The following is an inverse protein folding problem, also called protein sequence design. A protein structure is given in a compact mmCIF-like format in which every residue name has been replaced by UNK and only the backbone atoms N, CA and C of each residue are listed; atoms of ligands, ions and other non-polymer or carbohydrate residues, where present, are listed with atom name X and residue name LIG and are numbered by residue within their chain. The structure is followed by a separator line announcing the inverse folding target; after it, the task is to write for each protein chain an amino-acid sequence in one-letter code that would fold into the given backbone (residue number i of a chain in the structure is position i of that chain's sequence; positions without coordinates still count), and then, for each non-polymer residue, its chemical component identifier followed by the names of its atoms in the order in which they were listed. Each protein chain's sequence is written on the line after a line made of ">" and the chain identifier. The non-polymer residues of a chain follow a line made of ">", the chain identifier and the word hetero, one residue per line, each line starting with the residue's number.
data_IF_841296205741
#
_entry.id   IF_841296205741
#
_cell.length_a   1.000
_cell.length_b   1.000
_cell.length_c   1.000
_cell.angle_alpha   90.00
_cell.angle_beta   90.00
_cell.angle_gamma   90.00
#
_symmetry.space_group_name_H-M   'P 1'
#
loop_
_entity.id
_entity.type
_entity.pdbx_description
1 polymer ?
#
# COMPACT_ATOMS: atom_id res chain seq x y z
N UNK A 1 -1.03 -28.43 44.62
CA UNK A 1 -0.95 -28.46 43.07
C UNK A 1 -1.17 -26.53 43.29
N UNK A 2 0.03 -26.33 42.77
CA UNK A 2 0.16 -25.14 42.44
C UNK A 2 -0.61 -24.41 41.11
N UNK A 3 -1.21 -23.53 41.06
CA UNK A 3 -1.48 -22.92 39.37
C UNK A 3 -0.92 -21.99 39.31
N UNK A 4 -0.23 -22.66 37.62
CA UNK A 4 0.51 -22.00 36.94
C UNK A 4 0.03 -20.40 36.97
N UNK A 5 1.08 -19.84 36.63
CA UNK A 5 0.78 -17.92 36.58
C UNK A 5 1.19 -17.98 34.98
N UNK A 6 0.32 -17.89 34.19
CA UNK A 6 0.17 -17.67 32.84
C UNK A 6 0.89 -16.58 32.50
N UNK A 7 1.97 -16.80 31.89
CA UNK A 7 3.28 -15.66 31.26
C UNK A 7 2.28 -14.86 30.64
N UNK A 8 1.93 -13.38 31.26
CA UNK A 8 1.53 -12.82 30.19
C UNK A 8 2.92 -12.37 29.46
N UNK A 9 2.68 -12.94 28.00
CA UNK A 9 3.83 -12.74 26.97
C UNK A 9 3.12 -11.38 26.78
N UNK A 10 4.13 -10.33 27.13
CA UNK A 10 4.41 -8.85 26.54
C UNK A 10 4.33 -8.71 25.18
N UNK A 11 3.40 -9.05 23.99
CA UNK A 11 3.97 -8.84 22.56
C UNK A 11 4.84 -7.19 22.70
N UNK A 12 6.13 -7.67 22.34
CA UNK A 12 6.75 -5.92 22.11
C UNK A 12 5.96 -5.73 20.62
N UNK A 13 5.03 -4.19 20.83
CA UNK A 13 4.46 -3.82 20.14
C UNK A 13 5.60 -4.02 18.37
N UNK A 14 4.90 -4.29 17.40
CA UNK A 14 5.83 -4.37 16.51
C UNK A 14 6.35 -2.68 15.74
N UNK A 15 7.83 -2.98 15.64
CA UNK A 15 8.69 -1.79 15.50
C UNK A 15 7.91 -0.69 14.47
N UNK A 16 7.46 -0.03 15.43
CA UNK A 16 6.55 1.14 14.57
C UNK A 16 7.42 1.73 12.96
N UNK A 17 6.85 1.38 11.74
CA UNK A 17 7.72 2.31 10.50
C UNK A 17 8.46 3.75 10.74
N UNK A 18 9.60 3.79 10.54
CA UNK A 18 10.23 4.94 11.14
C UNK A 18 9.82 6.42 10.34
N UNK A 19 8.87 6.33 9.95
CA UNK A 19 8.22 6.79 9.08
C UNK A 19 9.36 8.66 9.32
N UNK A 20 9.17 9.26 10.61
CA UNK A 20 10.29 10.64 10.79
C UNK A 20 11.67 10.58 10.06
N UNK A 21 12.24 8.91 9.96
CA UNK A 21 13.60 9.34 8.89
C UNK A 21 13.18 9.50 7.77
N UNK A 22 12.61 9.98 7.51
CA UNK A 22 12.52 10.30 5.54
C UNK A 22 11.77 11.88 5.57
N UNK A 23 11.81 12.60 6.76
CA UNK A 23 12.14 14.33 6.73
C UNK A 23 12.92 14.73 5.93
N UNK A 24 14.18 14.27 5.91
CA UNK A 24 15.06 15.44 5.77
C UNK A 24 15.38 15.05 4.08
N UNK A 25 14.82 13.79 3.50
CA UNK A 25 14.96 13.48 2.39
C UNK A 25 13.52 13.95 1.76
N UNK A 26 12.45 14.30 2.35
CA UNK A 26 11.32 15.08 1.94
C UNK A 26 11.42 16.39 1.59
N UNK A 27 12.51 16.88 2.58
CA UNK A 27 12.86 18.39 2.38
C UNK A 27 13.47 18.61 1.46
N UNK A 28 14.80 17.71 0.82
CA UNK A 28 15.26 17.51 -0.46
C UNK A 28 14.56 17.94 -1.40
N UNK A 29 13.93 16.65 -1.68
CA UNK A 29 13.21 16.25 -2.91
C UNK A 29 12.06 17.56 -3.00
N UNK A 30 11.47 18.40 -1.90
CA UNK A 30 10.49 19.33 -1.80
C UNK A 30 11.65 20.75 -2.80
N UNK A 31 12.68 21.04 -1.45
CA UNK A 31 13.28 22.26 -2.24
C UNK A 31 13.77 21.96 -3.68
N UNK A 32 14.45 20.48 -4.31
CA UNK A 32 14.42 20.38 -5.65
C UNK A 32 13.56 20.85 -6.23
N UNK A 33 12.43 20.24 -6.29
CA UNK A 33 11.21 20.52 -7.00
C UNK A 33 10.10 21.98 -6.90
N UNK A 34 11.24 22.76 -6.18
CA UNK A 34 10.63 24.51 -5.79
C UNK A 34 9.06 24.53 -5.43
N UNK A 35 8.67 23.40 -4.59
CA UNK A 35 7.09 23.07 -4.39
C UNK A 35 7.49 23.95 -2.59
N UNK A 36 7.69 25.50 -3.10
CA UNK A 36 7.17 26.08 -2.00
C UNK A 36 6.33 26.17 -0.72
N UNK A 37 5.11 25.67 -1.15
CA UNK A 37 4.17 25.01 -0.60
C UNK A 37 3.60 24.23 0.09
N UNK A 38 4.23 22.79 -0.65
CA UNK A 38 4.71 21.42 0.16
C UNK A 38 5.78 21.49 1.14
N UNK A 39 6.75 22.32 0.86
CA UNK A 39 7.83 22.23 1.89
C UNK A 39 7.77 22.99 3.02
N UNK A 40 6.61 24.20 2.81
CA UNK A 40 6.28 24.94 4.15
C UNK A 40 4.91 23.70 4.98
N UNK A 41 4.45 22.64 4.34
CA UNK A 41 3.58 22.10 4.88
C UNK A 41 4.25 21.08 5.89
N UNK A 42 5.45 20.66 5.12
CA UNK A 42 6.42 19.66 6.07
C UNK A 42 7.11 20.19 7.20
N UNK A 43 7.58 21.53 7.04
CA UNK A 43 8.25 22.25 8.29
C UNK A 43 7.29 22.58 9.10
N UNK A 44 6.35 23.13 9.23
CA UNK A 44 5.07 23.75 10.23
C UNK A 44 4.36 22.51 10.38
N UNK A 45 3.83 21.70 9.85
CA UNK A 45 2.65 20.94 10.25
C UNK A 45 3.45 19.13 10.11
N UNK A 46 3.78 18.82 8.94
CA UNK A 46 3.89 17.23 8.92
C UNK A 46 4.65 16.78 9.64
N UNK A 47 5.90 16.86 10.21
CA UNK A 47 6.86 17.10 11.48
C UNK A 47 6.57 16.59 12.32
N UNK A 48 5.00 17.55 12.78
CA UNK A 48 4.40 17.10 14.08
C UNK A 48 3.17 16.33 13.93
N UNK A 49 2.75 15.89 12.57
CA UNK A 49 1.93 15.12 12.33
C UNK A 49 1.85 14.17 11.89
N UNK A 50 1.67 12.81 12.17
CA UNK A 50 2.34 11.69 11.44
C UNK A 50 1.83 11.04 10.39
N UNK A 51 0.15 11.25 10.34
CA UNK A 51 -0.64 11.25 9.23
C UNK A 51 0.07 11.80 7.79
N UNK A 52 -0.17 12.97 8.04
CA UNK A 52 0.36 13.77 6.83
C UNK A 52 1.82 13.45 6.51
N UNK A 53 2.53 13.32 7.45
CA UNK A 53 3.86 12.69 7.03
C UNK A 53 4.00 11.55 6.13
N UNK A 54 3.04 10.42 6.73
CA UNK A 54 2.65 9.52 5.77
C UNK A 54 2.34 9.43 4.17
N UNK A 55 0.98 10.33 4.30
CA UNK A 55 0.82 11.32 2.71
C UNK A 55 1.74 11.49 2.09
N UNK A 56 2.55 12.72 2.68
CA UNK A 56 3.84 13.32 2.15
C UNK A 56 5.13 12.42 1.15
N UNK A 57 5.25 11.72 2.67
CA UNK A 57 6.09 10.20 1.82
C UNK A 57 5.36 9.81 0.37
N UNK A 58 4.66 8.96 1.07
CA UNK A 58 3.54 8.27 -0.14
C UNK A 58 3.65 8.94 -1.64
N UNK A 59 3.45 10.39 -1.78
CA UNK A 59 3.38 11.52 -2.79
C UNK A 59 4.89 11.70 -3.19
N UNK A 60 5.48 11.83 -2.24
CA UNK A 60 6.96 12.60 -3.18
C UNK A 60 8.37 11.83 -3.09
N UNK A 61 8.26 10.69 -2.62
CA UNK A 61 9.39 9.72 -2.55
C UNK A 61 9.30 8.62 -3.21
N UNK A 62 10.34 8.57 -3.64
CA UNK A 62 10.61 7.24 -4.92
C UNK A 62 10.85 5.89 -4.10
N UNK A 63 9.99 5.66 -3.58
CA UNK A 63 10.11 4.43 -2.69
C UNK A 63 10.38 3.26 -3.82
N UNK A 64 11.02 2.21 -3.62
CA UNK A 64 10.76 0.80 -3.79
C UNK A 64 9.66 0.11 -3.95
N UNK A 65 9.39 -0.80 -4.43
CA UNK A 65 8.48 -1.72 -4.32
C UNK A 65 7.81 -2.22 -2.62
N UNK A 66 9.07 -2.96 -2.30
CA UNK A 66 8.78 -3.38 -0.86
C UNK A 66 8.71 -1.94 -0.05
N UNK A 67 9.58 -0.78 -0.46
CA UNK A 67 9.33 0.08 0.65
C UNK A 67 7.87 1.27 0.64
N UNK A 68 7.18 0.49 -0.73
CA UNK A 68 6.04 0.98 -0.74
C UNK A 68 4.97 0.09 0.24
N UNK A 69 4.84 -0.92 0.32
CA UNK A 69 4.67 -1.76 1.15
C UNK A 69 4.77 -2.04 2.17
N UNK A 70 5.97 -1.47 2.88
CA UNK A 70 5.79 -1.23 4.15
C UNK A 70 5.56 0.04 4.55
N UNK A 71 5.37 0.77 4.05
CA UNK A 71 4.60 2.77 4.23
C UNK A 71 3.40 2.56 4.33
N UNK A 72 2.34 1.30 3.37
CA UNK A 72 1.47 1.27 3.85
C UNK A 72 1.10 0.43 5.12
N UNK A 73 1.48 -1.03 5.72
CA UNK A 73 1.56 -1.88 6.51
C UNK A 73 1.85 -0.76 7.92
N UNK A 74 2.86 0.01 7.37
CA UNK A 74 3.90 0.87 8.68
C UNK A 74 2.47 1.41 9.10
N UNK A 75 1.69 2.49 7.87
CA UNK A 75 0.68 3.53 7.87
C UNK A 75 -0.80 2.61 8.87
N UNK A 76 -0.91 1.54 8.24
CA UNK A 76 -2.22 0.62 8.92
C UNK A 76 -2.14 0.45 10.33
N UNK A 77 -0.79 0.42 10.71
CA UNK A 77 -0.29 -0.25 12.40
C UNK A 77 -0.10 0.79 13.09
N UNK A 78 -0.01 2.25 12.64
CA UNK A 78 0.09 3.71 13.31
C UNK A 78 -1.29 3.84 13.45
N UNK A 79 -2.25 3.95 12.52
CA UNK A 79 -3.60 4.26 12.61
C UNK A 79 -4.64 3.12 13.72
N UNK A 80 -4.00 2.03 13.60
CA UNK A 80 -4.56 0.65 14.96
C UNK A 80 -4.23 1.27 16.25
N UNK A 81 -3.28 2.58 16.15
CA UNK A 81 -2.53 2.97 17.72
C UNK A 81 -2.03 1.77 18.80
N UNK A 82 -1.89 0.63 18.09
CA UNK A 82 -1.83 -0.58 19.15
C UNK A 82 -3.30 -1.18 19.42
N UNK A 83 -4.13 -1.61 18.81
CA UNK A 83 -5.14 -2.02 19.04
C UNK A 83 -5.00 -3.26 17.73
N UNK A 84 -5.94 -4.36 17.90
CA UNK A 84 -5.69 -5.33 16.91
C UNK A 84 -6.57 -5.04 15.90
N UNK A 85 -7.76 -4.21 15.71
CA UNK A 85 -8.72 -4.08 14.81
C UNK A 85 -8.59 -2.14 14.49
N UNK A 86 -8.51 -1.90 13.22
CA UNK A 86 -8.61 -0.56 13.03
C UNK A 86 -9.66 -0.07 13.29
N UNK A 87 -9.68 1.31 13.38
CA UNK A 87 -11.52 1.79 13.27
C UNK A 87 -11.70 2.55 12.03
N UNK A 88 -13.23 2.48 11.50
CA UNK A 88 -13.42 3.23 10.58
C UNK A 88 -12.92 4.76 9.92
N UNK A 89 -12.70 5.25 10.95
CA UNK A 89 -12.02 6.96 10.65
C UNK A 89 -10.44 6.15 10.18
N UNK A 90 -9.78 5.23 10.83
CA UNK A 90 -8.31 4.64 10.46
C UNK A 90 -8.76 4.09 8.77
N UNK A 91 -9.49 3.73 8.34
CA UNK A 91 -9.53 2.53 7.68
C UNK A 91 -9.82 4.13 6.37
N UNK A 92 -10.24 5.19 6.92
CA UNK A 92 -10.60 6.03 5.53
C UNK A 92 -9.58 6.94 5.57
N UNK A 93 -8.38 6.81 6.40
CA UNK A 93 -7.11 7.63 6.30
C UNK A 93 -6.20 6.58 5.38
N UNK A 94 -6.75 5.21 5.56
CA UNK A 94 -5.56 4.35 4.74
C UNK A 94 -6.18 4.32 3.65
N UNK A 95 -7.46 4.37 2.95
CA UNK A 95 -7.95 4.89 1.99
C UNK A 95 -7.26 6.32 1.39
N UNK A 96 -7.52 7.08 1.67
CA UNK A 96 -6.97 8.41 1.61
C UNK A 96 -5.15 8.01 0.94
N UNK A 97 -4.25 7.49 1.92
CA UNK A 97 -3.25 7.20 1.56
C UNK A 97 -2.82 6.45 0.14
N UNK A 98 -4.10 5.21 0.16
CA UNK A 98 -3.97 4.19 -1.14
C UNK A 98 -4.30 5.10 -2.61
N UNK A 99 -5.13 5.81 -2.08
CA UNK A 99 -5.68 6.76 -3.35
C UNK A 99 -4.17 7.48 -3.67
N UNK A 100 -3.61 8.30 -3.00
CA UNK A 100 -2.46 8.74 -3.71
C UNK A 100 -1.37 7.99 -3.94
N UNK A 101 -1.46 7.12 -3.84
CA UNK A 101 -0.37 5.57 -4.65
C UNK A 101 -1.03 5.53 -5.70
N UNK A 102 -2.12 5.13 -5.57
CA UNK A 102 -3.16 4.93 -6.98
C UNK A 102 -3.06 6.11 -8.04
N UNK A 103 -3.19 6.97 -7.38
CA UNK A 103 -2.98 8.53 -8.51
C UNK A 103 -1.65 8.58 -8.66
N UNK A 104 -0.79 8.18 -8.35
CA UNK A 104 0.60 7.80 -8.96
C UNK A 104 0.99 7.14 -9.70
N UNK A 105 0.26 5.59 -9.81
CA UNK A 105 0.24 4.66 -10.45
C UNK A 105 -0.08 5.35 -12.23
N UNK A 106 -1.23 5.94 -11.91
CA UNK A 106 -1.81 6.51 -12.74
C UNK A 106 -0.96 7.40 -13.69
N UNK A 107 -0.07 8.27 -12.69
CA UNK A 107 0.74 9.13 -13.53
C UNK A 107 2.01 8.46 -14.53
N UNK A 108 2.37 7.25 -13.36
CA UNK A 108 3.26 5.96 -14.00
C UNK A 108 2.71 5.24 -15.55
N UNK A 109 1.49 5.01 -15.30
CA UNK A 109 0.59 4.52 -16.18
C UNK A 109 0.60 5.62 -17.85
N UNK A 110 0.66 6.96 -17.14
CA UNK A 110 0.48 7.74 -18.77
C UNK A 110 1.83 8.29 -19.46
N UNK A 111 2.18 7.74 -18.88
CA UNK A 111 4.11 7.87 -19.59
C UNK A 111 4.71 6.80 -19.82
N UNK A 112 3.41 5.18 -20.21
CA UNK A 112 3.97 3.84 -20.44
C UNK A 112 4.93 3.01 -19.90
N UNK A 113 4.75 3.49 -18.19
CA UNK A 113 5.80 3.26 -17.05
C UNK A 113 4.63 1.66 -16.74
N UNK A 114 4.40 0.83 -17.23
CA UNK A 114 3.44 0.34 -16.77
C UNK A 114 3.89 -0.77 -15.74
N UNK A 115 5.26 -1.17 -15.34
CA UNK A 115 5.88 -2.48 -14.05
C UNK A 115 5.77 -1.08 -13.46
N UNK A 116 6.23 0.10 -13.09
CA UNK A 116 6.08 0.89 -12.07
C UNK A 116 4.84 1.05 -11.68
N UNK A 117 4.01 1.37 -12.54
CA UNK A 117 2.47 1.48 -11.95
C UNK A 117 1.49 0.53 -11.13
N UNK A 118 2.47 -0.68 -11.82
CA UNK A 118 1.63 -2.13 -11.11
C UNK A 118 2.49 -2.21 -10.18
N UNK A 119 3.65 -2.02 -9.78
CA UNK A 119 4.33 -2.29 -8.82
C UNK A 119 3.74 -1.45 -7.22
N UNK A 120 2.99 -0.47 -7.60
CA UNK A 120 2.32 0.39 -7.06
C UNK A 120 0.89 -0.18 -5.96
N UNK A 121 0.15 -0.56 -7.13
CA UNK A 121 -1.08 -1.48 -7.10
C UNK A 121 -0.93 -2.59 -6.17
N UNK A 122 0.17 -3.06 -6.51
CA UNK A 122 0.45 -4.33 -5.75
C UNK A 122 0.78 -3.97 -4.43
N UNK A 123 1.57 -3.33 -4.29
CA UNK A 123 1.81 -3.26 -2.67
C UNK A 123 0.66 -2.11 -1.84
N UNK A 124 -0.47 -1.65 -2.50
CA UNK A 124 -1.40 -1.30 -2.06
C UNK A 124 -2.49 -3.14 -1.86
N UNK A 125 -2.19 -3.92 -2.55
CA UNK A 125 -3.00 -5.22 -2.37
C UNK A 125 -2.66 -6.02 -1.03
N UNK A 126 -1.01 -5.95 -1.18
CA UNK A 126 -0.20 -6.84 -0.30
C UNK A 126 -0.58 -6.14 1.13
N UNK A 127 -0.44 -5.21 0.79
CA UNK A 127 -0.26 -4.39 2.24
C UNK A 127 -1.61 -4.51 2.81
N UNK A 128 -3.15 -4.22 2.41
CA UNK A 128 -4.35 -4.43 2.91
C UNK A 128 -5.00 -5.52 2.87
N UNK A 129 -5.02 -6.41 1.63
CA UNK A 129 -5.44 -7.87 1.80
C UNK A 129 -5.37 -8.39 3.05
N UNK A 130 -4.11 -8.66 4.06
CA UNK A 130 -3.73 -9.40 4.88
C UNK A 130 -4.45 -8.75 6.56
N UNK A 131 -4.86 -7.31 5.99
CA UNK A 131 -5.61 -6.64 7.42
C UNK A 131 -7.25 -7.02 7.08
N UNK A 132 -7.89 -7.40 6.07
CA UNK A 132 -9.29 -7.66 6.05
C UNK A 132 -9.77 -8.45 7.30
N UNK A 133 -9.27 -9.49 8.39
CA UNK A 133 -9.72 -9.92 9.38
C UNK A 133 -9.98 -9.13 10.26
N UNK A 134 -9.23 -7.83 10.63
CA UNK A 134 -8.37 -6.48 11.75
C UNK A 134 -9.60 -5.43 11.22
N UNK A 135 -10.57 -5.45 10.43
CA UNK A 135 -11.19 -3.89 9.84
C UNK A 135 -13.14 -4.04 10.83
N UNK A 136 -13.29 -2.59 11.01
CA UNK A 136 -14.99 -3.02 11.56
C UNK A 136 -15.79 -2.90 9.94
N UNK A 137 -16.83 -3.27 10.70
CA UNK A 137 -18.15 -3.90 9.68
C UNK A 137 -18.08 -4.30 8.68
N UNK A 138 -17.38 -5.73 8.43
CA UNK A 138 -17.23 -6.34 7.62
C UNK A 138 -15.87 -5.96 6.70
N UNK A 139 -15.52 -4.42 6.80
CA UNK A 139 -13.96 -3.81 6.40
C UNK A 139 -14.79 -3.22 4.95
N UNK A 140 -15.28 -2.72 4.80
CA UNK A 140 -16.34 -2.44 3.46
C UNK A 140 -15.11 -1.22 3.04
N UNK A 141 -14.35 -0.47 3.76
CA UNK A 141 -13.50 0.49 2.78
C UNK A 141 -12.64 -0.34 1.90
N UNK A 142 -11.71 -1.39 3.20
CA UNK A 142 -10.59 -1.53 2.56
C UNK A 142 -11.05 -3.00 1.22
N UNK A 143 -12.14 -3.59 1.37
CA UNK A 143 -12.76 -4.01 0.66
C UNK A 143 -12.92 -2.79 -0.58
N UNK A 144 -13.11 -1.86 -1.09
CA UNK A 144 -13.01 -0.82 -1.42
C UNK A 144 -11.66 -0.36 -2.15
N UNK A 145 -10.89 -0.28 -1.47
CA UNK A 145 -8.92 -0.50 -1.71
C UNK A 145 -8.74 -1.34 -2.52
N UNK A 146 -8.86 -2.34 -2.25
CA UNK A 146 -9.00 -3.50 -3.38
C UNK A 146 -9.67 -3.98 -4.54
N UNK A 147 -10.43 -3.37 -4.32
CA UNK A 147 -11.40 -3.43 -6.12
C UNK A 147 -10.23 -2.21 -6.72
N UNK A 148 -10.79 -1.27 -6.21
CA UNK A 148 -9.72 0.01 -6.88
C UNK A 148 -8.71 -0.75 -7.58
N UNK A 149 -7.92 -1.09 -6.60
CA UNK A 149 -6.44 -1.43 -7.09
C UNK A 149 -6.54 -2.72 -8.04
N UNK A 150 -6.85 -3.79 -8.11
CA UNK A 150 -7.76 -4.56 -8.70
C UNK A 150 -8.26 -4.30 -10.33
N UNK A 151 -9.18 -3.34 -10.17
CA UNK A 151 -9.51 -2.37 -11.37
C UNK A 151 -8.54 -1.68 -12.02
N UNK A 152 -7.98 -1.32 -11.36
CA UNK A 152 -7.08 -0.42 -11.88
C UNK A 152 -5.71 -1.69 -12.53
N UNK A 153 -5.51 -2.34 -12.05
CA UNK A 153 -4.28 -3.24 -13.07
C UNK A 153 -5.27 -4.10 -13.69
N UNK A 154 -6.38 -4.09 -13.99
CA UNK A 154 -7.27 -4.90 -14.87
C UNK A 154 -7.13 -4.18 -16.43
N UNK A 155 -7.78 -2.66 -16.21
CA UNK A 155 -7.85 -1.77 -17.06
C UNK A 155 -7.00 -1.09 -17.90
N UNK A 156 -5.89 -1.57 -16.97
CA UNK A 156 -4.44 -0.97 -17.59
C UNK A 156 -3.75 -2.37 -18.13
N UNK A 157 -4.10 -3.51 -17.71
CA UNK A 157 -3.44 -4.79 -18.52
C UNK A 157 -4.50 -4.74 -19.95
N UNK A 158 -5.82 -3.94 -19.76
CA UNK A 158 -6.33 -4.20 -21.18
C UNK A 158 -5.81 -2.70 -22.47
N UNK A 159 -5.28 -2.16 -21.83
CA UNK A 159 -4.34 -1.10 -22.54
C UNK A 159 -3.01 -1.39 -22.77
N UNK A 160 -2.53 -2.17 -22.40
CA UNK A 160 -0.64 -2.16 -23.03
C UNK A 160 -0.30 -3.26 -24.50
N UNK A 161 -0.40 -2.42 -25.15
CA UNK A 161 -0.04 -3.40 -26.42
C UNK A 161 1.24 -4.19 -26.69
N UNK A 162 2.68 -4.17 -25.58
CA UNK A 162 3.85 -4.51 -25.41
C UNK A 162 3.55 -5.66 -24.85
N UNK A 163 3.70 -6.78 -25.68
CA UNK A 163 3.73 -7.94 -25.34
C UNK A 163 4.47 -8.52 -24.28
N UNK A 164 5.62 -8.31 -24.21
CA UNK A 164 6.96 -8.19 -23.05
C UNK A 164 6.29 -7.59 -22.09
N UNK A 165 5.65 -6.49 -21.85
CA UNK A 165 5.52 -5.61 -20.88
C UNK A 165 4.18 -6.58 -19.95
N UNK A 166 3.40 -7.31 -21.07
CA UNK A 166 2.19 -8.62 -20.90
C UNK A 166 2.90 -9.38 -19.88
N UNK A 167 4.10 -10.01 -20.73
CA UNK A 167 4.82 -11.19 -19.94
C UNK A 167 5.22 -11.12 -18.40
N UNK A 168 5.88 -9.87 -18.49
CA UNK A 168 6.44 -9.30 -17.07
C UNK A 168 5.43 -8.80 -16.24
N UNK A 169 4.02 -8.65 -16.56
CA UNK A 169 3.31 -8.02 -15.38
C UNK A 169 2.32 -9.71 -15.38
N UNK A 170 1.96 -10.74 -16.03
CA UNK A 170 1.67 -12.18 -15.78
C UNK A 170 2.63 -12.79 -14.87
N UNK A 171 3.91 -12.92 -15.12
CA UNK A 171 5.10 -13.50 -14.51
C UNK A 171 4.96 -12.61 -13.02
N UNK A 172 4.96 -10.72 -12.72
CA UNK A 172 4.77 -10.55 -11.53
C UNK A 172 3.33 -11.16 -10.56
N UNK A 173 2.05 -10.99 -11.33
CA UNK A 173 0.99 -11.32 -10.45
C UNK A 173 1.13 -12.81 -10.81
N UNK A 174 1.38 -13.55 -10.82
CA UNK A 174 1.84 -15.40 -10.64
C UNK A 174 2.48 -15.45 -9.44
N UNK A 175 3.91 -14.63 -9.74
CA UNK A 175 4.72 -14.58 -8.50
C UNK A 175 3.62 -13.82 -7.14
N UNK A 176 3.22 -12.94 -7.38
CA UNK A 176 2.53 -12.50 -5.63
C UNK A 176 1.35 -13.41 -5.43
N UNK A 177 1.00 -14.21 -6.81
CA UNK A 177 -0.66 -14.86 -6.23
C UNK A 177 -0.17 -16.46 -5.40
N UNK A 178 1.86 -16.99 -6.19
CA UNK A 178 1.61 -18.37 -5.54
C UNK A 178 2.60 -17.88 -4.08
N UNK A 179 2.97 -16.97 -3.98
CA UNK A 179 4.28 -16.75 -2.95
C UNK A 179 3.18 -15.88 -1.65
N UNK A 180 1.91 -16.08 -1.63
CA UNK A 180 1.17 -15.34 -0.61
C UNK A 180 0.97 -16.20 0.54
N UNK A 181 0.85 -16.13 2.01
CA UNK A 181 0.54 -16.60 2.91
C UNK A 181 -1.02 -17.22 2.56
N UNK A 182 -1.49 -18.50 2.65
CA UNK A 182 -2.77 -19.13 2.81
C UNK A 182 -4.01 -17.90 3.90
N UNK A 183 -3.34 -17.81 4.82
CA UNK A 183 -3.96 -17.11 6.03
C UNK A 183 -4.47 -15.82 5.77
N UNK A 184 -3.64 -15.13 4.80
CA UNK A 184 -3.22 -13.25 4.53
C UNK A 184 -4.25 -13.55 3.18
N UNK A 185 -4.48 -14.21 2.52
CA UNK A 185 -4.86 -14.76 1.03
C UNK A 185 -6.96 -14.33 1.23
N UNK A 186 -7.30 -13.30 1.10
CA UNK A 186 -8.76 -13.29 0.91
C UNK A 186 -9.45 -12.94 -0.55
N UNK A 187 -8.62 -12.66 -1.53
CA UNK A 187 -8.89 -12.12 -2.81
C UNK A 187 -8.48 -12.79 -3.95
N UNK A 188 -8.29 -14.37 -3.84
CA UNK A 188 -7.45 -15.14 -4.57
C UNK A 188 -8.50 -15.38 -6.24
N UNK A 189 -9.31 -15.31 -5.69
CA UNK A 189 -10.51 -15.15 -7.21
C UNK A 189 -10.03 -13.84 -8.37
N UNK A 190 -9.66 -12.79 -7.77
CA UNK A 190 -9.32 -11.95 -7.99
C UNK A 190 -7.80 -11.44 -9.01
N UNK A 191 -6.77 -12.49 -8.41
CA UNK A 191 -5.63 -12.60 -8.68
C UNK A 191 -5.95 -13.62 -10.27
N UNK A 192 -6.86 -14.55 -10.03
CA UNK A 192 -7.37 -15.46 -10.87
C UNK A 192 -7.51 -14.74 -11.95
N UNK A 193 -8.65 -13.71 -11.74
CA UNK A 193 -9.14 -13.06 -12.86
C UNK A 193 -8.54 -12.05 -13.72
N UNK A 194 -7.05 -11.30 -12.91
CA UNK A 194 -5.93 -10.73 -13.51
C UNK A 194 -5.31 -11.63 -14.34
N UNK A 195 -4.59 -12.63 -13.69
CA UNK A 195 -3.91 -13.78 -14.34
C UNK A 195 -4.69 -14.31 -15.99
N UNK A 196 -6.05 -14.54 -16.05
CA UNK A 196 -6.44 -14.82 -17.12
C UNK A 196 -6.65 -13.75 -18.13
N UNK A 197 -6.77 -12.64 -17.23
CA UNK A 197 -7.10 -10.88 -18.16
C UNK A 197 -5.48 -11.45 -19.23
N UNK A 198 -4.49 -11.39 -18.40
CA UNK A 198 -3.02 -11.12 -18.66
C UNK A 198 -2.89 -12.10 -19.87
N UNK A 199 -3.10 -13.93 -19.55
CA UNK A 199 -3.23 -14.64 -20.54
C UNK A 199 -3.97 -14.41 -21.64
N UNK A 200 -5.39 -13.62 -21.90
CA UNK A 200 -5.59 -13.80 -22.74
C UNK A 200 -4.89 -13.06 -24.01
N UNK A 201 -4.04 -11.99 -23.36
CA UNK A 201 -3.09 -11.02 -24.21
C UNK A 201 -1.56 -11.58 -24.57
N UNK A 202 -1.57 -12.97 -24.51
CA UNK A 202 -0.04 -13.36 -24.53
C UNK A 202 -0.46 -13.90 -25.68
#
# INVERSE_FOLDING_TARGET
>A
MSKSEKTRYIMARPLRYGIKRHVQELEKVLFAAQDKVSLNMLREYAVHDTRLLYKMAARFLPFSPTENQELISGFILAEKDGEDTISEDGENEVEQLTNVLLVRASNFKEVHEFISAAELAFAVILAVEPEIPNVYDEGWTYQTILNDAFEFLTNMAEEIENVKVIEKLYEMTLDHFENRDADDSHWEHKFEELLETLNKRL
#
